data_IF_161257310507
#
_entry.id   IF_161257310507
#
_cell.length_a   1.000
_cell.length_b   1.000
_cell.length_c   1.000
_cell.angle_alpha   90.00
_cell.angle_beta   90.00
_cell.angle_gamma   90.00
#
_symmetry.space_group_name_H-M   'P 1'
#
loop_
_entity.id
_entity.type
_entity.pdbx_description
1 polymer ?
#
# COMPACT_ATOMS: atom_id res chain seq x y z
N UNK A 1 3.44 -19.01 -10.00
CA UNK A 1 3.43 -20.45 -11.41
C UNK A 1 1.91 -21.10 -10.88
N UNK A 2 0.84 -20.41 -11.94
CA UNK A 2 -0.46 -20.81 -11.91
C UNK A 2 -0.53 -22.19 -13.31
N UNK A 3 -0.65 -23.08 -12.71
CA UNK A 3 -1.29 -23.98 -13.98
C UNK A 3 -1.95 -23.26 -15.02
N UNK A 4 -1.80 -23.62 -16.76
CA UNK A 4 -2.19 -22.90 -17.68
C UNK A 4 -4.13 -23.52 -17.74
N UNK A 5 -3.93 -24.76 -17.41
CA UNK A 5 -5.38 -24.96 -17.02
C UNK A 5 -6.88 -23.80 -15.99
N UNK A 6 -5.67 -23.74 -15.08
CA UNK A 6 -6.26 -22.54 -13.89
C UNK A 6 -6.70 -21.41 -14.33
N UNK A 7 -5.36 -20.84 -15.13
CA UNK A 7 -5.51 -19.76 -16.02
C UNK A 7 -6.59 -19.56 -16.72
N UNK A 8 -6.91 -19.96 -17.92
CA UNK A 8 -7.92 -20.77 -19.18
C UNK A 8 -9.40 -20.91 -17.64
N UNK A 9 -9.40 -21.47 -16.47
CA UNK A 9 -10.79 -21.53 -15.92
C UNK A 9 -11.35 -20.53 -15.74
N UNK A 10 -10.31 -19.30 -15.41
CA UNK A 10 -10.54 -18.12 -14.52
C UNK A 10 -10.56 -17.15 -15.80
N UNK A 11 -9.87 -16.45 -16.78
CA UNK A 11 -10.05 -15.53 -17.57
C UNK A 11 -11.22 -16.05 -18.77
N UNK A 12 -11.47 -17.09 -19.18
CA UNK A 12 -12.12 -16.99 -20.26
C UNK A 12 -13.68 -17.04 -19.64
N UNK A 13 -13.96 -16.99 -18.71
CA UNK A 13 -15.28 -16.68 -18.47
C UNK A 13 -15.51 -15.33 -18.56
N UNK A 14 -14.70 -14.40 -18.12
CA UNK A 14 -14.40 -12.66 -17.89
C UNK A 14 -14.78 -12.04 -19.71
N UNK A 15 -14.98 -13.37 -20.46
CA UNK A 15 -14.78 -12.61 -22.00
C UNK A 15 -15.89 -13.69 -22.59
N UNK A 16 -16.64 -12.82 -23.70
CA UNK A 16 -17.95 -13.10 -24.54
C UNK A 16 -17.60 -13.31 -26.08
N UNK A 17 -18.32 -14.31 -26.75
CA UNK A 17 -18.08 -14.21 -28.05
C UNK A 17 -16.79 -14.36 -28.85
N UNK A 18 -16.13 -13.65 -29.17
CA UNK A 18 -15.28 -13.55 -30.39
C UNK A 18 -14.03 -13.37 -29.65
N UNK A 19 -13.50 -12.16 -28.84
CA UNK A 19 -12.35 -12.04 -27.39
C UNK A 19 -12.65 -13.57 -27.04
N UNK A 20 -13.51 -14.39 -26.28
CA UNK A 20 -13.54 -15.74 -25.68
C UNK A 20 -12.84 -16.47 -26.45
N UNK A 21 -12.92 -16.70 -27.91
CA UNK A 21 -12.45 -17.85 -28.85
C UNK A 21 -10.99 -17.42 -28.81
N UNK A 22 -10.88 -15.91 -29.49
CA UNK A 22 -9.14 -15.45 -29.47
C UNK A 22 -8.45 -15.89 -28.72
N UNK A 23 -9.15 -15.40 -27.34
CA UNK A 23 -8.31 -15.91 -26.03
C UNK A 23 -7.70 -17.36 -25.92
N UNK A 24 -8.63 -17.94 -25.63
CA UNK A 24 -8.76 -19.61 -26.36
C UNK A 24 -7.75 -20.24 -26.98
N UNK A 25 -7.75 -19.62 -28.54
CA UNK A 25 -6.68 -19.63 -29.08
C UNK A 25 -5.22 -19.87 -29.27
N UNK A 26 -4.96 -18.00 -28.66
CA UNK A 26 -3.92 -17.79 -28.11
C UNK A 26 -3.29 -18.35 -26.72
N UNK A 27 -3.89 -18.73 -25.87
CA UNK A 27 -3.86 -19.88 -24.64
C UNK A 27 -2.92 -21.10 -25.10
N UNK A 28 -4.09 -21.71 -25.98
CA UNK A 28 -3.71 -22.94 -26.49
C UNK A 28 -2.43 -22.97 -27.26
N UNK A 29 -2.19 -22.54 -28.15
CA UNK A 29 -0.90 -22.26 -28.78
C UNK A 29 0.32 -22.10 -27.86
N UNK A 30 0.37 -20.59 -27.16
CA UNK A 30 1.45 -20.39 -26.03
C UNK A 30 1.53 -21.72 -25.28
N UNK A 31 0.52 -22.51 -24.86
CA UNK A 31 1.01 -24.10 -24.24
C UNK A 31 1.33 -24.55 -25.06
N UNK A 32 1.15 -24.94 -25.98
CA UNK A 32 1.70 -25.85 -26.93
C UNK A 32 2.95 -25.68 -27.16
N UNK A 33 3.55 -24.49 -27.26
CA UNK A 33 4.97 -23.86 -27.63
C UNK A 33 5.72 -23.76 -26.52
N UNK A 34 4.98 -24.27 -25.50
CA UNK A 34 5.76 -24.04 -23.87
C UNK A 34 6.64 -22.50 -24.06
N UNK A 35 5.87 -21.30 -24.42
CA UNK A 35 6.06 -20.23 -24.43
C UNK A 35 6.65 -19.59 -23.69
N UNK A 36 8.14 -19.06 -23.08
CA UNK A 36 8.86 -18.40 -22.25
C UNK A 36 8.33 -16.97 -22.06
N UNK A 37 7.61 -16.59 -20.67
CA UNK A 37 7.54 -15.24 -20.37
C UNK A 37 8.73 -14.63 -20.97
N UNK A 38 8.66 -13.40 -21.00
CA UNK A 38 10.08 -12.29 -20.83
C UNK A 38 10.66 -12.09 -19.34
N UNK A 39 12.36 -11.66 -19.07
CA UNK A 39 12.29 -11.67 -18.13
C UNK A 39 11.47 -9.85 -17.13
N UNK A 40 11.21 -9.54 -18.13
CA UNK A 40 10.67 -8.38 -17.80
C UNK A 40 9.42 -8.22 -18.58
N UNK A 41 8.22 -7.75 -17.68
CA UNK A 41 6.87 -7.27 -18.85
C UNK A 41 7.19 -5.73 -19.90
N UNK A 42 6.51 -5.80 -20.78
CA UNK A 42 6.46 -4.58 -21.63
C UNK A 42 5.63 -4.02 -21.11
N UNK A 43 5.89 -2.52 -20.52
CA UNK A 43 5.28 -1.35 -20.41
C UNK A 43 4.60 -0.88 -21.68
N UNK A 44 3.21 -0.28 -21.09
CA UNK A 44 2.83 0.49 -22.27
C UNK A 44 3.58 1.65 -22.47
N UNK A 45 3.86 2.10 -23.81
CA UNK A 45 4.37 3.05 -24.09
C UNK A 45 4.44 4.40 -23.60
N UNK A 46 3.38 4.91 -23.11
CA UNK A 46 3.37 6.05 -22.53
C UNK A 46 3.67 6.37 -20.59
N UNK A 47 3.68 5.33 -20.13
CA UNK A 47 4.23 4.19 -19.15
C UNK A 47 5.67 4.99 -19.15
N UNK A 48 6.05 3.61 -19.93
CA UNK A 48 7.58 4.09 -20.24
C UNK A 48 8.42 5.46 -20.60
N UNK A 49 7.55 5.93 -21.69
CA UNK A 49 8.16 7.39 -21.67
C UNK A 49 7.82 8.23 -20.01
N UNK A 50 6.61 8.14 -19.20
CA UNK A 50 6.86 9.09 -17.80
C UNK A 50 7.89 8.43 -16.97
N UNK A 51 8.12 7.73 -16.78
CA UNK A 51 9.42 6.62 -16.06
C UNK A 51 10.83 6.92 -16.88
N UNK A 52 10.77 6.80 -17.91
CA UNK A 52 12.27 7.87 -18.79
C UNK A 52 13.14 6.59 -18.12
N UNK A 53 14.59 7.04 -17.75
CA UNK A 53 15.43 6.04 -17.43
C UNK A 53 15.15 4.58 -16.31
N UNK A 54 14.15 4.90 -15.26
CA UNK A 54 13.70 4.35 -14.82
C UNK A 54 13.13 2.85 -15.28
N UNK A 55 12.08 3.14 -16.02
CA UNK A 55 11.41 2.13 -16.74
C UNK A 55 11.95 0.84 -16.79
N UNK A 56 12.87 0.34 -17.17
CA UNK A 56 13.96 -1.07 -17.52
C UNK A 56 13.85 -1.86 -15.73
N UNK A 57 14.45 -0.91 -14.69
CA UNK A 57 14.41 -1.52 -13.54
C UNK A 57 13.03 -1.35 -13.35
N UNK A 58 11.93 -0.84 -13.29
CA UNK A 58 10.94 -0.83 -12.65
C UNK A 58 10.58 -2.38 -13.41
N UNK A 59 10.23 -2.16 -14.26
CA UNK A 59 9.84 -3.35 -15.21
C UNK A 59 10.22 -4.95 -14.47
N UNK A 60 11.92 -4.89 -14.84
CA UNK A 60 12.28 -5.88 -14.35
C UNK A 60 11.99 -6.38 -12.40
N UNK A 61 11.31 -5.09 -11.74
CA UNK A 61 10.91 -5.54 -10.31
C UNK A 61 10.20 -5.80 -10.69
N UNK A 62 8.41 -5.50 -11.59
CA UNK A 62 7.11 -6.08 -11.62
C UNK A 62 7.43 -7.33 -12.14
N UNK A 63 8.19 -7.85 -12.56
CA UNK A 63 8.25 -9.60 -13.06
C UNK A 63 8.67 -10.52 -12.10
N UNK A 64 8.92 -9.85 -10.55
CA UNK A 64 9.08 -10.63 -9.45
C UNK A 64 7.84 -10.92 -8.55
N UNK A 65 7.17 -11.75 -8.23
CA UNK A 65 6.10 -11.57 -7.09
C UNK A 65 6.56 -11.08 -5.87
N UNK A 66 5.61 -9.86 -5.48
CA UNK A 66 5.22 -9.54 -4.24
C UNK A 66 5.79 -10.44 -3.21
N UNK A 67 6.36 -10.83 -2.31
CA UNK A 67 6.44 -11.11 -0.46
C UNK A 67 4.95 -10.69 -0.36
N UNK A 68 4.78 -11.57 0.76
CA UNK A 68 3.95 -11.25 2.08
C UNK A 68 4.86 -10.40 2.96
N UNK A 69 4.76 -9.24 4.00
CA UNK A 69 5.76 -8.37 4.33
C UNK A 69 4.12 -8.20 5.43
N UNK A 70 4.74 -8.68 6.57
CA UNK A 70 3.83 -7.66 8.24
C UNK A 70 4.65 -7.12 9.12
N UNK A 71 3.89 -6.59 9.83
CA UNK A 71 4.18 -5.75 10.61
C UNK A 71 3.60 -6.06 12.11
N UNK A 72 5.32 -6.42 12.63
CA UNK A 72 4.97 -6.55 14.52
C UNK A 72 4.04 -5.38 14.88
N UNK A 73 3.14 -5.35 16.25
CA UNK A 73 3.01 -4.79 17.28
C UNK A 73 3.85 -4.26 18.01
N UNK A 74 4.82 -5.27 18.51
CA UNK A 74 5.87 -5.11 19.36
C UNK A 74 7.00 -5.45 18.46
N UNK A 75 7.90 -4.66 18.10
CA UNK A 75 9.74 -4.58 17.16
C UNK A 75 10.52 -5.68 18.00
N UNK A 76 10.59 -5.95 19.41
CA UNK A 76 10.97 -6.41 20.19
C UNK A 76 10.83 -8.36 19.88
N UNK A 77 9.89 -8.64 19.37
CA UNK A 77 9.53 -9.66 19.09
C UNK A 77 9.94 -9.98 18.09
N UNK A 78 10.49 -9.32 17.10
CA UNK A 78 11.75 -9.76 15.82
C UNK A 78 11.84 -10.99 15.76
N UNK A 79 12.51 -11.43 16.70
CA UNK A 79 13.69 -12.79 15.84
C UNK A 79 12.35 -13.75 16.74
N UNK A 80 11.39 -13.81 17.76
CA UNK A 80 10.50 -14.74 18.13
C UNK A 80 9.44 -14.54 16.80
N UNK A 81 8.79 -14.11 16.21
CA UNK A 81 8.28 -13.97 15.48
C UNK A 81 9.02 -14.65 13.89
N UNK A 82 9.78 -14.31 13.96
CA UNK A 82 10.80 -14.84 12.71
C UNK A 82 11.35 -16.49 12.56
N UNK A 83 11.40 -16.50 13.74
CA UNK A 83 11.73 -18.17 14.19
C UNK A 83 10.14 -18.67 13.98
N UNK A 84 9.25 -18.75 14.71
CA UNK A 84 7.69 -18.69 14.67
C UNK A 84 7.01 -19.03 13.07
N UNK A 85 7.03 -18.31 12.59
CA UNK A 85 6.45 -18.40 10.79
C UNK A 85 7.86 -18.48 10.02
N UNK A 86 8.98 -18.62 10.34
CA UNK A 86 9.56 -19.40 9.64
C UNK A 86 10.15 -18.05 8.51
N UNK A 87 10.19 -17.06 8.99
CA UNK A 87 10.39 -15.75 8.07
C UNK A 87 11.28 -14.70 8.06
N UNK A 88 11.79 -14.25 7.02
CA UNK A 88 12.92 -13.48 7.03
C UNK A 88 12.48 -12.23 7.47
N UNK A 89 13.28 -10.79 8.05
CA UNK A 89 13.20 -9.54 8.46
C UNK A 89 14.33 -8.74 7.84
N UNK A 90 14.08 -7.67 7.49
CA UNK A 90 14.83 -6.30 6.84
C UNK A 90 14.77 -5.24 7.74
N UNK A 91 13.97 -5.49 9.13
CA UNK A 91 14.43 -4.46 10.09
C UNK A 91 13.71 -4.93 11.05
N UNK A 92 13.98 -4.26 12.89
CA UNK A 92 13.17 -4.53 13.71
C UNK A 92 11.46 -4.63 13.66
N UNK A 93 10.82 -5.06 13.58
CA UNK A 93 9.18 -5.26 14.26
C UNK A 93 8.32 -5.13 12.04
N UNK A 94 9.33 -6.05 11.42
CA UNK A 94 8.97 -6.39 10.03
C UNK A 94 9.66 -7.74 9.96
N UNK A 95 8.70 -8.80 9.10
CA UNK A 95 8.60 -10.07 8.97
C UNK A 95 8.14 -9.75 7.55
N UNK A 96 9.02 -10.81 6.31
CA UNK A 96 8.61 -11.49 5.07
C UNK A 96 8.70 -12.80 5.01
N UNK A 97 7.33 -13.20 4.36
CA UNK A 97 7.12 -14.69 4.21
C UNK A 97 7.09 -14.70 2.55
N UNK A 98 7.00 -16.21 2.39
CA UNK A 98 6.53 -16.32 1.16
C UNK A 98 4.95 -16.42 0.70
N UNK A 99 4.80 -16.40 -0.45
CA UNK A 99 3.56 -16.18 -1.01
C UNK A 99 3.11 -17.23 -0.43
N UNK A 100 1.35 -17.48 -0.72
CA UNK A 100 0.48 -18.46 -0.84
C UNK A 100 -0.05 -18.83 0.56
N UNK A 101 0.19 -18.17 1.79
CA UNK A 101 -0.13 -18.30 2.97
C UNK A 101 -1.30 -17.95 3.66
N UNK A 102 -2.43 -18.55 3.67
CA UNK A 102 -3.33 -18.04 4.43
C UNK A 102 -3.66 -17.40 5.87
N UNK A 103 -3.56 -15.90 5.45
CA UNK A 103 -3.05 -14.77 6.56
C UNK A 103 -3.70 -15.14 7.35
N UNK A 104 -5.26 -15.65 7.66
CA UNK A 104 -5.94 -15.84 9.12
C UNK A 104 -5.54 -16.70 9.84
N UNK A 105 -4.83 -17.66 9.11
CA UNK A 105 -4.55 -19.06 10.06
C UNK A 105 -3.05 -19.24 10.21
N UNK A 106 -2.47 -18.06 10.03
CA UNK A 106 -1.23 -17.75 10.71
C UNK A 106 -1.18 -17.36 12.28
N UNK A 107 -0.01 -18.01 12.96
CA UNK A 107 0.10 -17.77 14.53
C UNK A 107 0.39 -16.60 14.35
N UNK A 108 -0.61 -15.86 15.60
CA UNK A 108 -0.33 -14.31 16.30
C UNK A 108 -1.50 -13.36 15.77
N UNK A 109 -1.97 -13.97 13.94
CA UNK A 109 -3.25 -13.32 13.61
C UNK A 109 -4.70 -12.82 14.50
N UNK A 110 -5.00 -13.92 14.84
CA UNK A 110 -6.12 -13.67 15.93
C UNK A 110 -5.78 -13.21 17.42
N UNK A 111 -4.30 -13.19 17.87
CA UNK A 111 -4.28 -12.37 18.86
C UNK A 111 -3.72 -10.51 18.38
N UNK A 112 -3.75 -10.56 17.53
CA UNK A 112 -3.45 -9.43 16.84
C UNK A 112 -1.92 -8.71 17.12
N UNK A 113 -0.65 -9.46 17.26
CA UNK A 113 0.72 -9.70 17.23
C UNK A 113 1.15 -9.16 16.33
N UNK A 114 0.22 -8.90 15.14
CA UNK A 114 0.60 -8.27 13.61
C UNK A 114 -0.37 -8.02 12.82
N UNK A 115 0.03 -7.66 11.95
CA UNK A 115 -0.94 -7.12 10.45
C UNK A 115 -0.01 -7.16 8.93
N UNK A 116 -0.72 -7.51 8.16
CA UNK A 116 -0.43 -7.17 7.10
C UNK A 116 -0.04 -5.74 6.31
N UNK A 117 1.37 -5.75 6.28
CA UNK A 117 1.61 -4.50 5.67
C UNK A 117 3.26 -4.44 4.82
N UNK A 118 3.13 -3.91 3.59
CA UNK A 118 4.02 -3.77 3.04
C UNK A 118 5.26 -3.02 4.03
N UNK A 119 6.54 -3.54 3.42
CA UNK A 119 8.14 -2.81 3.68
C UNK A 119 7.76 -1.48 3.29
N UNK A 120 7.81 -0.82 2.07
CA UNK A 120 7.71 0.29 1.99
C UNK A 120 6.74 1.16 2.48
N UNK A 121 5.61 0.61 2.79
CA UNK A 121 4.45 0.72 3.36
C UNK A 121 4.43 1.59 4.82
N UNK A 122 5.38 0.70 5.28
CA UNK A 122 5.86 0.91 6.87
C UNK A 122 6.66 1.88 6.85
N UNK A 123 7.36 2.54 6.30
CA UNK A 123 8.46 3.24 6.41
C UNK A 123 7.92 4.79 6.86
N UNK A 124 7.06 5.51 6.21
CA UNK A 124 6.40 7.15 6.24
C UNK A 124 6.44 6.79 7.83
N UNK A 125 5.49 5.88 8.57
CA UNK A 125 5.05 5.94 9.99
C UNK A 125 6.62 5.78 10.56
N UNK A 126 7.67 4.57 10.05
CA UNK A 126 8.44 4.89 10.89
C UNK A 126 9.55 6.06 11.23
N UNK A 127 9.66 6.49 10.34
CA UNK A 127 10.31 7.86 10.10
C UNK A 127 10.08 9.11 11.10
N UNK A 128 8.36 8.89 11.90
CA UNK A 128 7.94 9.57 12.61
C UNK A 128 8.91 9.26 14.37
N UNK A 129 8.96 7.67 14.34
CA UNK A 129 9.86 7.97 15.40
C UNK A 129 9.14 7.03 16.50
N UNK A 130 9.40 7.14 17.77
CA UNK A 130 8.68 6.86 19.10
C UNK A 130 7.55 8.21 19.40
N UNK A 131 6.27 8.14 19.64
CA UNK A 131 5.58 9.04 19.88
C UNK A 131 5.38 9.72 21.17
N UNK A 132 5.51 8.79 22.29
CA UNK A 132 5.90 9.28 24.06
C UNK A 132 4.85 10.20 24.09
N UNK A 133 3.64 9.86 23.54
CA UNK A 133 2.06 9.79 23.75
C UNK A 133 1.81 11.77 23.46
N UNK A 134 2.73 12.56 22.25
CA UNK A 134 1.97 13.12 21.44
C UNK A 134 1.09 13.06 20.48
N UNK A 135 0.34 13.86 19.85
CA UNK A 135 -0.03 13.95 18.93
C UNK A 135 -0.11 13.64 17.59
N UNK A 136 -0.59 12.47 16.86
CA UNK A 136 -0.39 12.62 15.61
C UNK A 136 -1.99 12.30 14.77
N UNK A 137 -1.55 13.55 13.62
CA UNK A 137 -2.89 13.41 12.63
C UNK A 137 -2.38 12.18 11.48
N UNK A 138 -3.19 11.09 11.21
CA UNK A 138 -3.04 9.94 10.49
C UNK A 138 -4.23 10.52 9.28
N UNK A 139 -3.64 11.27 8.24
CA UNK A 139 -4.68 11.19 7.20
C UNK A 139 -4.98 10.58 6.00
N UNK A 140 -5.79 10.46 5.56
CA UNK A 140 -6.06 9.46 4.23
C UNK A 140 -5.75 8.00 4.73
N UNK A 141 -5.72 7.94 6.45
CA UNK A 141 -5.72 7.20 6.95
C UNK A 141 -5.94 5.56 6.92
N UNK A 142 -7.59 4.95 5.95
CA UNK A 142 -7.79 4.20 6.11
C UNK A 142 -7.18 3.06 4.80
N UNK A 143 -6.51 1.99 5.04
CA UNK A 143 -7.59 0.68 5.89
C UNK A 143 -6.32 0.64 7.52
N UNK A 144 -5.49 1.32 7.76
CA UNK A 144 -5.07 1.70 8.98
C UNK A 144 -4.26 0.68 9.47
N UNK A 145 -2.92 0.83 8.07
CA UNK A 145 -2.08 0.45 8.51
C UNK A 145 -0.75 0.98 9.34
N UNK A 146 -0.76 2.30 8.85
CA UNK A 146 0.06 3.22 9.81
C UNK A 146 -0.44 3.54 10.93
N UNK A 147 -1.93 3.70 11.07
CA UNK A 147 -2.58 4.12 12.05
C UNK A 147 -1.77 2.81 13.08
N UNK A 148 -2.16 2.04 12.99
CA UNK A 148 -1.73 0.64 13.49
C UNK A 148 0.16 0.99 14.59
N UNK A 149 0.63 1.21 13.26
CA UNK A 149 2.07 1.14 13.76
C UNK A 149 2.10 2.58 14.33
N UNK A 150 1.78 3.88 14.43
CA UNK A 150 1.71 5.15 15.19
C UNK A 150 1.09 5.06 16.33
N UNK A 151 -0.12 3.96 16.52
CA UNK A 151 -0.41 3.48 17.65
C UNK A 151 0.61 2.76 18.51
N UNK A 152 1.11 1.77 17.67
CA UNK A 152 2.21 0.88 18.29
C UNK A 152 2.92 1.69 18.88
N UNK A 153 4.11 2.51 17.89
CA UNK A 153 4.76 3.53 18.59
C UNK A 153 4.82 4.66 19.84
N UNK A 154 3.49 4.73 20.42
CA UNK A 154 3.08 5.25 21.39
C UNK A 154 2.62 6.39 21.02
N UNK A 155 2.23 6.94 19.92
CA UNK A 155 1.45 8.09 19.19
C UNK A 155 0.23 8.09 20.11
N UNK A 156 -0.49 9.38 20.69
CA UNK A 156 -1.78 9.46 19.92
C UNK A 156 -2.42 10.10 19.10
N UNK A 157 -3.14 8.84 18.27
CA UNK A 157 -3.66 8.87 16.98
C UNK A 157 -5.14 9.18 16.88
N UNK A 158 -5.18 10.71 15.78
CA UNK A 158 -6.38 10.84 15.44
C UNK A 158 -6.13 10.25 13.73
N UNK A 159 -6.97 9.31 13.11
CA UNK A 159 -6.91 8.83 11.75
C UNK A 159 -8.19 9.24 11.20
N UNK A 160 -8.02 10.14 10.18
CA UNK A 160 -8.97 10.78 9.04
C UNK A 160 -9.35 10.13 8.09
N UNK A 161 -10.32 9.14 7.53
CA UNK A 161 -10.55 9.35 6.36
C UNK A 161 -11.83 9.54 5.43
N UNK A 162 -12.34 9.85 4.24
CA UNK A 162 -13.62 10.04 3.79
C UNK A 162 -14.27 8.93 3.69
N UNK A 163 -13.48 7.57 3.14
CA UNK A 163 -14.31 6.14 3.39
C UNK A 163 -15.05 5.38 4.35
N UNK A 164 -16.29 5.56 4.99
CA UNK A 164 -17.00 4.83 6.03
C UNK A 164 -16.27 3.43 5.92
N UNK A 165 -16.48 2.98 4.56
CA UNK A 165 -16.13 1.09 4.34
C UNK A 165 -15.01 0.90 4.27
N UNK A 166 -13.81 2.01 4.07
CA UNK A 166 -12.52 1.75 4.69
C UNK A 166 -12.56 1.84 6.34
N UNK A 167 -12.95 3.00 6.57
CA UNK A 167 -13.00 2.85 8.15
C UNK A 167 -13.43 2.06 9.03
N UNK A 168 -14.22 0.59 8.51
CA UNK A 168 -14.64 0.07 9.23
C UNK A 168 -13.57 -0.64 9.10
N UNK A 169 -12.53 -1.55 8.31
CA UNK A 169 -11.46 -1.94 8.33
C UNK A 169 -10.71 -1.46 9.18
N UNK A 170 -10.25 -0.26 9.31
CA UNK A 170 -9.43 0.03 10.32
C UNK A 170 -10.05 -0.69 12.21
N UNK A 171 -11.42 0.00 12.26
CA UNK A 171 -12.00 -0.35 13.38
C UNK A 171 -11.90 -2.30 13.61
N UNK A 172 -12.25 -2.73 12.81
CA UNK A 172 -11.87 -4.01 12.74
C UNK A 172 -10.12 -4.46 12.98
N UNK A 173 -9.95 -4.02 12.60
CA UNK A 173 -8.10 -4.42 12.74
C UNK A 173 -7.70 -3.99 14.15
N UNK A 174 -8.14 -2.28 14.72
CA UNK A 174 -7.50 -1.93 16.03
C UNK A 174 -8.27 -2.82 16.90
N UNK A 175 -9.61 -2.87 16.79
CA UNK A 175 -10.40 -4.21 17.90
C UNK A 175 -9.28 -5.35 17.79
N UNK A 176 -8.98 -5.70 16.45
CA UNK A 176 -8.04 -7.14 16.82
C UNK A 176 -6.88 -7.18 17.40
N UNK A 177 -6.15 -5.85 17.14
CA UNK A 177 -4.86 -5.43 17.70
C UNK A 177 -4.41 -5.37 19.09
N UNK A 178 -5.70 -4.58 19.81
CA UNK A 178 -6.37 -3.98 20.94
C UNK A 178 -5.56 -2.81 20.83
N UNK A 179 -5.20 -2.06 19.59
CA UNK A 179 -4.62 -1.05 19.68
C UNK A 179 -5.89 -0.06 18.84
N UNK A 180 -5.18 1.76 20.16
CA UNK A 180 -6.52 2.61 19.86
C UNK A 180 -6.22 3.79 19.08
N UNK A 181 -6.49 4.26 18.13
CA UNK A 181 -6.61 5.42 17.33
C UNK A 181 -8.43 6.70 17.64
N UNK A 182 -8.33 7.95 17.78
CA UNK A 182 -9.54 8.30 17.21
C UNK A 182 -9.69 8.39 15.89
N UNK A 183 -11.01 8.03 15.73
CA UNK A 183 -11.44 7.89 13.93
C UNK A 183 -12.46 8.96 13.71
N UNK A 184 -11.98 9.46 12.68
CA UNK A 184 -12.96 10.89 11.93
C UNK A 184 -13.14 10.55 11.01
N UNK A 185 -14.39 10.42 10.47
CA UNK A 185 -14.96 10.41 8.99
C UNK A 185 -15.38 11.81 8.37
N UNK A 186 -14.51 12.17 7.58
CA UNK A 186 -14.43 13.54 6.88
C UNK A 186 -13.20 13.73 5.80
N UNK A 187 -14.20 14.91 5.30
CA UNK A 187 -12.93 15.30 3.78
C UNK A 187 -12.17 16.38 4.81
N UNK A 188 -11.02 15.44 4.13
CA UNK A 188 -9.54 16.31 4.66
C UNK A 188 -9.61 17.82 4.09
N UNK A 189 -10.07 18.18 3.01
CA UNK A 189 -10.27 19.82 2.52
C UNK A 189 -11.32 20.55 3.39
N UNK A 190 -12.42 20.14 3.68
CA UNK A 190 -13.02 20.91 4.50
C UNK A 190 -13.49 20.73 5.85
N UNK A 191 -12.59 19.53 6.01
CA UNK A 191 -12.41 19.59 7.89
C UNK A 191 -11.38 20.63 8.42
N UNK A 192 -11.71 20.77 9.67
CA UNK A 192 -11.17 21.49 10.87
C UNK A 192 -10.20 20.93 11.89
N UNK A 193 -9.61 20.89 12.41
CA UNK A 193 -8.81 19.94 13.10
C UNK A 193 -9.37 21.10 15.35
N UNK A 194 -9.73 20.54 16.16
CA UNK A 194 -9.97 21.39 17.25
C UNK A 194 -8.41 22.01 18.09
N UNK A 195 -7.64 21.68 17.20
CA UNK A 195 -5.78 21.09 18.10
C UNK A 195 -4.82 21.18 17.16
N UNK A 196 -3.87 21.50 17.04
CA UNK A 196 -2.69 21.82 16.74
C UNK A 196 -1.90 20.27 16.85
N UNK A 197 -1.35 19.72 16.09
CA UNK A 197 -0.79 18.19 15.83
C UNK A 197 0.81 18.24 16.04
N UNK A 198 1.55 17.76 17.12
CA UNK A 198 2.91 17.21 17.12
C UNK A 198 3.50 16.87 16.08
N UNK A 199 3.08 16.00 14.95
CA UNK A 199 3.04 15.22 13.93
C UNK A 199 1.92 15.12 13.14
N UNK A 200 1.91 15.12 11.61
CA UNK A 200 1.18 14.54 11.03
C UNK A 200 1.89 14.21 9.71
N UNK A 201 1.01 12.68 9.46
CA UNK A 201 1.59 11.73 8.37
C UNK A 201 0.33 11.79 7.46
N UNK A 202 0.74 11.88 6.25
CA UNK A 202 -0.01 12.35 4.85
C UNK A 202 -0.22 11.02 3.70
N UNK A 203 -0.71 10.09 4.35
CA UNK A 203 -0.83 9.16 2.75
C UNK A 203 -1.68 8.87 2.08
N UNK A 204 -0.84 10.11 1.19
CA UNK A 204 -2.02 10.30 0.27
C UNK A 204 -2.98 9.68 -0.88
N UNK A 205 -4.01 10.00 -1.07
CA UNK A 205 -4.65 9.84 -2.50
C UNK A 205 -3.74 9.48 -3.71
N UNK A 206 -3.64 9.17 -4.69
CA UNK A 206 -2.97 8.95 -5.61
C UNK A 206 -3.25 7.93 -6.61
N UNK A 207 -2.56 7.78 -7.75
CA UNK A 207 -2.84 7.07 -9.16
C UNK A 207 -2.65 5.50 -8.78
N UNK A 208 -1.78 5.52 -7.75
CA UNK A 208 -1.04 4.46 -7.08
C UNK A 208 -0.68 3.22 -7.91
N UNK A 209 0.33 3.96 -8.71
CA UNK A 209 1.27 3.13 -10.26
C UNK A 209 2.37 2.15 -9.39
N UNK A 210 2.87 3.10 -8.37
CA UNK A 210 3.49 2.08 -7.44
C UNK A 210 3.05 0.59 -7.17
N UNK A 211 1.86 0.34 -7.46
CA UNK A 211 0.93 -0.96 -7.00
C UNK A 211 1.28 -2.09 -7.93
N UNK A 212 1.37 -1.78 -9.03
CA UNK A 212 1.11 -2.41 -10.57
C UNK A 212 1.86 -3.59 -10.17
N UNK A 213 3.21 -4.03 -8.89
CA UNK A 213 3.72 -5.80 -9.01
C UNK A 213 2.33 -6.24 -8.58
N UNK A 214 1.33 -5.72 -7.82
CA UNK A 214 0.12 -5.87 -7.21
C UNK A 214 -1.15 -5.83 -8.00
N UNK A 215 -1.08 -4.70 -9.05
CA UNK A 215 -2.18 -4.34 -9.78
C UNK A 215 -1.75 -4.27 -10.93
N UNK A 216 -1.42 -4.78 -12.13
CA UNK A 216 -1.01 -4.37 -13.15
C UNK A 216 -1.95 -3.72 -13.98
N UNK A 217 -2.68 -3.54 -13.75
CA UNK A 217 -3.91 -3.33 -14.59
C UNK A 217 -3.72 -1.70 -14.28
N UNK A 218 -3.20 -1.14 -13.29
CA UNK A 218 -3.44 0.40 -13.06
C UNK A 218 -2.44 1.09 -14.10
N UNK A 219 -1.07 0.19 -14.77
CA UNK A 219 -0.74 0.90 -15.56
C UNK A 219 -1.50 0.73 -16.91
N UNK A 220 -2.30 0.31 -17.05
CA UNK A 220 -3.41 0.57 -18.53
C UNK A 220 -4.93 1.38 -18.34
N UNK A 221 -4.31 1.87 -17.15
CA UNK A 221 -5.68 2.84 -16.38
C UNK A 221 -5.53 4.27 -16.18
N UNK A 222 -4.28 4.19 -15.73
CA UNK A 222 -4.05 5.67 -15.47
C UNK A 222 -3.01 6.73 -16.19
N UNK A 223 -4.04 7.66 -17.02
CA UNK A 223 -2.99 8.70 -17.84
C UNK A 223 -2.82 9.85 -17.63
N UNK A 224 -2.65 10.87 -18.02
CA UNK A 224 -1.93 11.85 -17.58
C UNK A 224 -2.44 12.90 -17.10
N UNK A 225 -3.80 13.34 -17.62
CA UNK A 225 -5.17 14.06 -16.89
C UNK A 225 -5.01 13.37 -15.45
N UNK A 226 -5.02 11.94 -14.71
CA UNK A 226 -5.43 11.37 -13.36
C UNK A 226 -4.22 12.33 -13.13
N UNK A 227 -3.31 11.76 -13.22
CA UNK A 227 -1.88 12.59 -12.27
C UNK A 227 -2.10 13.88 -12.00
N UNK A 228 -2.56 15.03 -13.29
CA UNK A 228 -2.04 16.19 -12.98
C UNK A 228 -3.81 16.24 -11.45
N UNK A 229 -5.12 15.78 -11.83
CA UNK A 229 -5.35 15.91 -10.92
C UNK A 229 -5.60 15.48 -9.19
N UNK A 230 -4.49 14.55 -9.54
CA UNK A 230 -4.05 13.76 -8.08
C UNK A 230 -2.87 14.72 -7.16
N UNK A 231 -2.57 15.07 -8.33
CA UNK A 231 -0.80 15.94 -7.73
C UNK A 231 -1.60 16.81 -7.34
N UNK A 232 -2.52 17.91 -8.32
CA UNK A 232 -3.48 19.05 -7.40
C UNK A 232 -4.30 19.04 -6.16
N UNK A 233 -5.19 17.92 -5.92
CA UNK A 233 -5.40 17.20 -4.55
C UNK A 233 -4.52 16.92 -3.60
N UNK A 234 -3.40 16.11 -4.11
CA UNK A 234 -2.33 16.26 -2.98
C UNK A 234 -1.90 18.09 -2.20
N UNK A 235 -1.01 18.56 -3.50
CA UNK A 235 -0.88 19.95 -2.88
C UNK A 235 -1.57 20.26 -2.12
N UNK A 236 -2.64 20.62 -1.93
CA UNK A 236 -4.28 21.10 -1.24
C UNK A 236 -4.14 20.85 -0.43
N UNK A 237 -3.72 18.96 -0.23
CA UNK A 237 -3.52 18.20 1.43
C UNK A 237 -2.81 18.72 1.85
N UNK A 238 -1.33 18.36 1.53
CA UNK A 238 -0.25 19.63 1.88
C UNK A 238 -0.44 20.78 2.75
N UNK A 239 -0.48 21.49 1.89
CA UNK A 239 -1.13 22.89 2.22
C UNK A 239 -1.92 22.94 3.59
N UNK A 240 -3.01 22.16 3.55
CA UNK A 240 -3.81 22.31 4.75
C UNK A 240 -3.54 21.33 6.30
N UNK A 241 -2.65 20.28 5.77
CA UNK A 241 -1.74 19.88 6.95
C UNK A 241 -1.21 20.54 7.49
N UNK A 242 -0.27 21.06 6.22
CA UNK A 242 1.27 22.40 7.18
C UNK A 242 0.25 23.30 7.98
N UNK A 243 -0.50 23.58 7.62
CA UNK A 243 -1.64 24.80 8.74
C UNK A 243 -1.95 24.37 10.52
N UNK A 244 -2.28 23.20 10.07
CA UNK A 244 -2.42 21.94 11.34
C UNK A 244 -1.51 22.13 12.36
N UNK A 245 0.02 21.94 11.99
CA UNK A 245 0.77 21.61 12.75
C UNK A 245 1.35 22.48 13.73
N UNK A 246 1.76 22.13 14.64
CA UNK A 246 2.64 23.17 15.75
C UNK A 246 3.98 23.24 15.37
N UNK A 247 4.21 24.31 15.66
CA UNK A 247 5.82 25.61 15.44
C UNK A 247 6.54 24.06 15.99
N UNK A 248 7.22 23.80 14.73
CA UNK A 248 8.13 22.71 14.89
C UNK A 248 7.36 21.27 14.65
N UNK A 249 6.68 21.25 14.31
CA UNK A 249 5.84 19.95 14.25
C UNK A 249 6.13 19.45 12.76
N UNK A 250 6.38 17.86 12.63
CA UNK A 250 6.82 16.93 11.54
C UNK A 250 5.50 16.57 10.47
N UNK A 251 5.63 17.06 9.31
CA UNK A 251 5.05 16.38 8.39
C UNK A 251 5.61 15.49 7.27
N UNK A 252 4.99 13.94 7.49
CA UNK A 252 5.53 12.85 6.48
C UNK A 252 4.59 12.79 5.38
N UNK A 253 5.06 13.29 4.06
CA UNK A 253 4.27 12.93 3.11
C UNK A 253 4.82 11.73 2.06
N UNK A 254 3.90 10.99 2.40
CA UNK A 254 3.93 9.72 1.62
C UNK A 254 2.72 8.96 0.68
N UNK A 255 2.96 8.99 -0.97
CA UNK A 255 2.22 8.31 -1.45
C UNK A 255 2.87 6.61 -2.19
N UNK A 256 1.91 6.12 -2.59
CA UNK A 256 2.27 4.61 -3.47
C UNK A 256 2.20 4.87 -4.70
N UNK A 257 2.26 6.20 -5.66
CA UNK A 257 2.85 6.67 -6.91
C UNK A 257 3.84 6.06 -6.93
N UNK A 258 4.52 6.09 -8.52
CA UNK A 258 5.96 6.27 -8.86
C UNK A 258 5.90 7.14 -10.36
N UNK A 259 4.93 8.05 -10.50
CA UNK A 259 4.90 9.27 -10.97
C UNK A 259 5.16 10.67 -10.22
N UNK A 260 6.34 11.59 -10.93
CA UNK A 260 7.11 12.56 -9.96
C UNK A 260 6.50 13.70 -9.97
N UNK A 261 5.27 13.90 -10.43
CA UNK A 261 4.10 14.81 -10.14
C UNK A 261 3.84 14.52 -8.73
N UNK A 262 3.34 13.49 -8.61
CA UNK A 262 2.92 12.62 -7.53
C UNK A 262 3.85 12.82 -6.39
N UNK A 263 5.17 12.57 -6.57
CA UNK A 263 6.22 12.69 -5.39
C UNK A 263 7.07 13.50 -5.37
N UNK A 264 7.88 13.12 -6.43
CA UNK A 264 9.33 14.40 -5.95
C UNK A 264 8.81 15.99 -6.44
N UNK A 265 7.66 16.53 -6.65
CA UNK A 265 7.59 17.32 -7.23
C UNK A 265 6.85 17.61 -6.66
N UNK A 266 5.99 17.10 -5.13
CA UNK A 266 4.81 17.93 -4.39
C UNK A 266 6.36 18.68 -3.38
#
# INVERSE_FOLDING_TARGET
>A
DTPPHAIIATCLPLLAGGPRRLAHGVFSTLTKQEAALPPAPTLPDDVAARWGERAPAIAAGLAVPPPLDLRLKDPEQTEVWKAKLAADSLMPGHLRLARGENVEKLPGFSDGAWWVQDLAASLPAHLLGAGEGQHVLDLCAAPGGKTLQLAAQGWKVTALDISKRRLGLLKENMARTGLKAGVVRADALTWEPKHQFDAILLDAPCTATGTARRHPDVLHRIGARQIEDMAELQSALIAKAAAWLKPGGVLIYATCSLERPEGEEQ
#
